data_IF_211280076041
#
_entry.id   IF_211280076041
#
_cell.length_a   1.000
_cell.length_b   1.000
_cell.length_c   1.000
_cell.angle_alpha   90.00
_cell.angle_beta   90.00
_cell.angle_gamma   90.00
#
_symmetry.space_group_name_H-M   'P 1'
#
loop_
_entity.id
_entity.type
_entity.pdbx_description
1 polymer ?
#
# COMPACT_ATOMS: atom_id res chain seq x y z
N UNK A 1 2.65 -6.39 -0.96
CA UNK A 1 2.23 -5.11 -0.20
C UNK A 1 2.44 -4.40 -1.12
N UNK A 2 3.84 -3.80 -1.09
CA UNK A 2 4.27 -2.55 -1.85
C UNK A 2 4.14 -2.96 -3.31
N UNK A 3 4.22 -4.17 -3.91
CA UNK A 3 3.87 -4.11 -5.28
C UNK A 3 2.34 -4.26 -5.66
N UNK A 4 1.37 -4.78 -4.97
CA UNK A 4 -0.14 -4.71 -4.78
C UNK A 4 -0.05 -3.09 -4.80
N UNK A 5 0.35 -2.06 -4.18
CA UNK A 5 0.20 -1.04 -3.96
C UNK A 5 0.34 0.07 -5.29
N UNK A 6 1.79 -0.60 -5.47
CA UNK A 6 2.11 -0.23 -6.95
C UNK A 6 1.47 -0.27 -8.14
N UNK A 7 1.01 -1.59 -8.39
CA UNK A 7 0.03 -1.70 -9.75
C UNK A 7 -1.38 -1.35 -9.25
N UNK A 8 -2.07 -0.61 -8.40
CA UNK A 8 -3.01 -0.03 -7.94
C UNK A 8 -2.98 1.22 -8.20
N UNK A 9 -2.09 1.82 -7.86
CA UNK A 9 -1.60 3.21 -8.27
C UNK A 9 -1.62 3.47 -9.85
N UNK A 10 -0.54 2.65 -10.33
CA UNK A 10 -0.77 2.45 -12.45
C UNK A 10 -1.88 2.12 -12.40
N UNK A 11 -3.13 1.42 -12.28
CA UNK A 11 -4.43 1.16 -12.43
C UNK A 11 -5.50 2.85 -11.87
N UNK A 12 -5.01 3.76 -11.51
CA UNK A 12 -5.63 4.82 -10.41
C UNK A 12 -6.27 4.08 -9.28
N UNK A 13 -6.42 2.91 -8.96
CA UNK A 13 -6.95 2.14 -8.24
C UNK A 13 -6.63 2.55 -6.73
N UNK A 14 -7.88 2.87 -5.79
CA UNK A 14 -7.67 2.77 -4.25
C UNK A 14 -7.68 1.34 -3.93
N UNK A 15 -6.48 0.86 -2.61
CA UNK A 15 -6.64 -0.25 -1.81
C UNK A 15 -7.15 0.10 -0.24
N UNK A 16 -8.20 -1.16 0.10
CA UNK A 16 -8.47 -0.65 1.34
C UNK A 16 -7.52 -1.34 2.40
N UNK A 17 -7.45 -1.28 3.45
CA UNK A 17 -6.93 -1.90 4.32
C UNK A 17 -6.99 -3.38 4.12
N UNK A 18 -7.85 -3.61 4.53
CA UNK A 18 -8.86 -5.33 4.61
C UNK A 18 -7.87 -6.06 3.11
N UNK A 19 -8.41 -5.37 2.17
CA UNK A 19 -7.76 -5.55 0.66
C UNK A 19 -6.15 -5.82 0.88
N UNK A 20 -5.77 -4.82 1.41
CA UNK A 20 -4.39 -5.34 1.09
C UNK A 20 -3.96 -6.48 2.41
N UNK A 21 -4.57 -6.45 3.60
CA UNK A 21 -4.15 -7.66 4.04
C UNK A 21 -4.42 -9.10 3.41
N UNK A 22 -5.16 -9.34 2.81
CA UNK A 22 -5.64 -10.29 1.58
C UNK A 22 -4.70 -10.35 0.49
N UNK A 23 -4.25 -9.70 0.00
CA UNK A 23 -3.38 -9.78 -0.50
C UNK A 23 -2.02 -10.27 -0.41
N UNK A 24 -1.77 -9.89 1.28
CA UNK A 24 -0.56 -10.12 1.55
C UNK A 24 -0.05 -11.74 1.34
N UNK A 25 -1.51 -12.40 1.50
CA UNK A 25 -1.13 -14.11 1.55
C UNK A 25 -0.38 -14.13 3.38
N UNK A 26 -0.75 -13.70 3.85
CA UNK A 26 0.16 -13.71 6.01
C UNK A 26 -1.08 -13.75 6.65
N UNK A 27 -1.49 -13.97 8.16
CA UNK A 27 -2.27 -13.82 8.80
C UNK A 27 -2.37 -11.88 8.80
N UNK A 28 -3.74 -11.86 9.45
CA UNK A 28 -3.83 -10.67 8.74
C UNK A 28 -3.48 -9.77 10.30
N UNK A 29 -3.20 -9.85 11.39
CA UNK A 29 -2.40 -8.88 12.44
C UNK A 29 -0.97 -9.08 11.90
N UNK A 30 -0.32 -9.93 11.65
CA UNK A 30 0.75 -9.66 10.66
C UNK A 30 0.58 -8.59 9.62
N UNK A 31 0.09 -8.85 8.52
CA UNK A 31 -0.04 -8.18 7.80
C UNK A 31 -0.64 -6.49 8.39
N UNK A 32 -1.28 -6.37 9.10
CA UNK A 32 -1.37 -5.04 10.10
C UNK A 32 -0.17 -4.34 10.23
N UNK A 33 0.30 -5.56 11.23
CA UNK A 33 1.83 -4.64 11.44
C UNK A 33 2.78 -4.13 11.11
N UNK A 34 2.81 -5.42 9.81
CA UNK A 34 3.79 -4.67 8.28
C UNK A 34 3.23 -3.15 7.71
N UNK A 35 2.13 -2.86 7.94
CA UNK A 35 0.98 -2.00 7.53
C UNK A 35 1.43 -0.60 8.49
N UNK A 36 1.54 -0.92 9.52
CA UNK A 36 2.01 -0.01 10.77
C UNK A 36 3.21 0.41 10.41
N UNK A 37 4.09 -0.97 10.17
CA UNK A 37 5.54 -0.17 10.16
C UNK A 37 5.91 0.38 9.15
N UNK A 38 5.21 -0.03 7.69
CA UNK A 38 5.39 1.05 6.47
C UNK A 38 4.67 2.12 6.48
N UNK A 39 3.97 2.53 7.11
CA UNK A 39 3.35 4.04 7.37
C UNK A 39 4.34 4.91 8.16
N UNK A 40 4.65 4.01 9.20
CA UNK A 40 5.79 4.71 10.00
C UNK A 40 6.88 5.22 9.42
N UNK A 41 7.34 4.47 8.41
CA UNK A 41 8.45 4.67 7.54
C UNK A 41 8.36 5.63 6.37
N UNK A 42 7.04 5.73 6.00
CA UNK A 42 6.82 6.94 5.02
C UNK A 42 6.83 6.20 3.59
N UNK A 43 6.93 4.88 3.47
CA UNK A 43 6.60 4.36 2.36
C UNK A 43 5.01 4.10 1.62
N UNK A 44 4.57 3.87 2.86
CA UNK A 44 2.94 4.15 2.59
C UNK A 44 2.09 5.30 2.98
N UNK A 45 1.10 5.99 2.40
CA UNK A 45 0.05 6.96 3.19
C UNK A 45 -1.05 6.12 3.91
N UNK A 46 -1.52 6.46 4.93
CA UNK A 46 -3.26 5.58 5.33
C UNK A 46 -3.93 7.31 5.55
N UNK A 47 -5.58 7.08 4.66
CA UNK A 47 -6.10 8.04 4.26
C UNK A 47 -7.53 7.45 4.84
N UNK A 48 -8.16 8.29 5.53
CA UNK A 48 -9.54 7.53 6.53
C UNK A 48 -10.68 7.91 5.10
N UNK A 49 -11.23 6.87 5.14
CA UNK A 49 -12.51 6.96 3.83
C UNK A 49 -13.50 7.94 4.68
N UNK A 50 -13.83 9.01 3.91
CA UNK A 50 -14.68 9.99 4.31
C UNK A 50 -16.00 9.80 3.80
N UNK A 51 -16.56 8.85 3.19
CA UNK A 51 -18.06 7.97 3.79
C UNK A 51 -17.88 7.00 4.61
N UNK A 52 -17.30 6.55 5.03
CA UNK A 52 -17.07 5.28 6.03
C UNK A 52 -15.93 5.09 7.12
N UNK A 53 -16.04 5.76 8.11
CA UNK A 53 -15.01 5.93 9.25
C UNK A 53 -14.40 4.22 9.57
N UNK A 54 -14.85 3.29 9.01
CA UNK A 54 -14.69 1.99 9.53
C UNK A 54 -13.40 1.38 8.43
N UNK A 55 -13.37 2.14 7.08
CA UNK A 55 -12.50 1.88 6.15
C UNK A 55 -11.31 2.88 6.13
N UNK A 56 -9.86 2.62 5.90
CA UNK A 56 -9.63 3.49 5.09
C UNK A 56 -8.36 3.23 4.10
N UNK A 57 -7.89 3.84 3.39
CA UNK A 57 -7.01 3.28 2.33
C UNK A 57 -5.98 3.47 2.41
N UNK A 58 -5.12 2.89 1.60
CA UNK A 58 -3.83 2.81 1.27
C UNK A 58 -3.00 3.14 -0.14
N UNK A 59 -1.96 3.73 -0.05
CA UNK A 59 -1.18 4.56 -1.32
C UNK A 59 0.42 4.15 -1.17
N UNK A 60 0.89 3.97 -2.42
CA UNK A 60 2.59 4.25 -1.96
C UNK A 60 2.68 5.83 -2.26
N UNK A 61 3.65 5.73 -1.09
CA UNK A 61 3.94 7.14 -1.04
C UNK A 61 4.39 7.40 -2.05
N UNK A 62 4.86 8.92 -2.59
CA UNK A 62 5.43 9.39 -4.20
C UNK A 62 6.92 9.13 -3.62
N UNK A 63 7.74 9.00 -2.63
CA UNK A 63 8.71 8.84 -2.24
C UNK A 63 9.25 7.06 -2.60
N UNK A 64 8.27 6.25 -2.28
CA UNK A 64 8.31 4.84 -2.72
C UNK A 64 7.78 4.59 -4.13
N UNK A 65 6.93 4.88 -4.75
CA UNK A 65 6.55 4.56 -5.94
C UNK A 65 7.76 5.19 -6.78
N UNK A 66 8.06 6.46 -6.70
CA UNK A 66 9.18 6.83 -7.90
C UNK A 66 10.90 5.41 -7.42
N UNK A 67 11.01 5.27 -6.52
CA UNK A 67 12.18 4.03 -6.15
C UNK A 67 11.92 2.35 -6.77
N UNK A 68 10.70 2.09 -6.44
CA UNK A 68 10.41 1.21 -7.36
C UNK A 68 10.35 1.20 -8.75
N UNK A 69 9.52 2.54 -8.86
CA UNK A 69 9.51 2.72 -10.68
C UNK A 69 11.07 2.85 -11.61
N UNK A 70 11.89 3.05 -10.52
CA UNK A 70 13.60 3.62 -10.73
C UNK A 70 13.86 1.64 -10.97
N UNK A 71 13.99 0.90 -9.70
CA UNK A 71 14.43 -0.22 -9.48
C UNK A 71 13.78 -0.58 -10.99
N UNK A 72 12.05 -1.34 -10.85
CA UNK A 72 11.56 -1.84 -12.00
C UNK A 72 12.14 -1.76 -13.46
N UNK A 73 12.03 -0.09 -13.80
CA UNK A 73 13.23 0.56 -15.69
C UNK A 73 14.18 -0.08 -15.43
N UNK A 74 15.10 -0.64 -14.22
CA UNK A 74 16.73 -0.96 -14.27
C UNK A 74 16.60 -2.59 -14.52
N UNK A 75 15.55 -2.95 -14.08
CA UNK A 75 15.67 -4.61 -14.37
C UNK A 75 14.95 -5.22 -15.16
N UNK A 76 14.06 -4.45 -16.29
CA UNK A 76 13.53 -4.71 -17.38
C UNK A 76 14.11 -4.87 -18.64
#
# INVERSE_FOLDING_TARGET
>A
MLLDLYVARLKGARVSVSSLCVAANIPPTTALRHIADLVENGEIDRTPDPADQRRAFLELSDAAFARINEWIDHCL
#
